data_IF_923681856476
#
_entry.id   IF_923681856476
#
_cell.length_a   1.000
_cell.length_b   1.000
_cell.length_c   1.000
_cell.angle_alpha   90.00
_cell.angle_beta   90.00
_cell.angle_gamma   90.00
#
_symmetry.space_group_name_H-M   'P 1'
#
loop_
_entity.id
_entity.type
_entity.pdbx_description
1 polymer ?
#
# COMPACT_ATOMS: atom_id res chain seq x y z
N UNK A 1 17.04 2.42 25.31
CA UNK A 1 16.09 2.86 23.83
C UNK A 1 16.77 3.33 23.48
N UNK A 2 16.93 3.58 21.75
CA UNK A 2 17.40 4.45 21.09
C UNK A 2 16.50 4.90 20.18
N UNK A 3 16.17 5.97 19.64
CA UNK A 3 15.75 6.30 18.77
C UNK A 3 16.39 7.27 17.68
N UNK A 4 16.10 6.67 16.29
CA UNK A 4 16.77 7.15 15.14
C UNK A 4 15.44 7.88 14.27
N UNK A 5 16.34 8.22 13.25
CA UNK A 5 15.88 9.01 12.18
C UNK A 5 15.99 7.71 10.44
N UNK A 6 14.78 8.15 10.01
CA UNK A 6 15.23 6.87 8.94
C UNK A 6 16.26 8.37 8.05
N UNK A 7 16.96 7.62 7.36
CA UNK A 7 18.57 8.35 6.83
C UNK A 7 17.50 9.29 5.20
N UNK A 8 18.06 10.14 4.73
CA UNK A 8 17.43 10.90 3.95
C UNK A 8 17.73 10.41 2.21
N UNK A 9 17.92 9.00 2.18
CA UNK A 9 17.94 8.43 0.84
C UNK A 9 16.92 7.58 0.47
N UNK A 10 16.38 7.88 -0.58
CA UNK A 10 15.71 6.76 -1.11
C UNK A 10 16.50 5.06 -1.55
N UNK A 11 15.06 3.84 -1.16
CA UNK A 11 15.85 3.08 -2.46
C UNK A 11 16.49 2.11 -1.66
N UNK A 12 16.10 0.89 -2.01
CA UNK A 12 16.25 -0.73 -1.09
C UNK A 12 17.57 -0.37 -0.07
N UNK A 13 17.65 0.14 0.68
CA UNK A 13 19.08 -0.07 1.76
C UNK A 13 18.34 -1.09 3.41
N UNK A 14 19.64 -0.75 3.82
CA UNK A 14 19.46 -1.57 5.50
C UNK A 14 18.16 -1.14 5.78
N UNK A 15 18.01 0.00 6.08
CA UNK A 15 17.43 0.63 7.16
C UNK A 15 15.79 0.29 6.23
N UNK A 16 16.02 0.46 4.85
CA UNK A 16 14.61 0.04 4.12
C UNK A 16 14.01 -1.46 4.60
N UNK A 17 14.54 -2.31 4.57
CA UNK A 17 14.69 -3.69 5.02
C UNK A 17 14.17 -3.83 6.62
N UNK A 18 15.09 -2.55 7.88
CA UNK A 18 14.57 -3.00 9.11
C UNK A 18 13.11 -2.76 9.18
N UNK A 19 12.97 -2.21 8.96
CA UNK A 19 11.45 -1.03 8.69
C UNK A 19 10.48 -2.12 8.10
N UNK A 20 10.64 -2.74 6.84
CA UNK A 20 10.00 -3.78 6.20
C UNK A 20 9.40 -5.28 7.24
N UNK A 21 10.56 -5.54 7.97
CA UNK A 21 10.69 -6.49 8.72
C UNK A 21 10.13 -6.29 10.13
N UNK A 22 9.95 -5.44 10.60
CA UNK A 22 9.05 -4.51 11.44
C UNK A 22 7.75 -4.81 11.14
N UNK A 23 7.14 -4.00 9.86
CA UNK A 23 5.90 -4.06 9.41
C UNK A 23 5.50 -5.57 9.07
N UNK A 24 5.86 -6.87 8.91
CA UNK A 24 5.69 -7.90 8.38
C UNK A 24 5.61 -8.70 9.96
N UNK A 25 6.55 -8.01 10.78
CA UNK A 25 6.11 -8.77 12.20
C UNK A 25 5.02 -8.14 13.42
N UNK A 26 4.49 -6.80 13.21
CA UNK A 26 3.22 -6.52 13.51
C UNK A 26 1.92 -6.64 12.88
N UNK A 27 2.15 -7.50 11.43
CA UNK A 27 1.03 -8.36 10.65
C UNK A 27 0.15 -7.10 10.72
N UNK A 28 0.26 -5.71 10.13
CA UNK A 28 -0.42 -5.09 10.07
C UNK A 28 -0.90 -4.87 8.87
N UNK A 29 -2.18 -5.06 8.26
CA UNK A 29 -2.90 -5.08 6.87
C UNK A 29 -3.19 -3.54 6.84
N UNK A 30 -3.14 -2.33 7.55
CA UNK A 30 -4.10 -1.28 7.11
C UNK A 30 -2.80 -0.40 7.03
N UNK A 31 -1.22 -0.53 7.65
CA UNK A 31 -0.09 0.02 7.09
C UNK A 31 0.67 -0.95 6.97
N UNK A 32 0.88 -2.13 5.84
CA UNK A 32 1.32 -3.01 5.54
C UNK A 32 2.82 -3.02 4.88
N UNK A 33 3.67 -3.62 4.89
CA UNK A 33 4.81 -3.57 4.04
C UNK A 33 4.88 -3.50 2.98
N UNK A 34 3.64 -3.66 2.22
CA UNK A 34 3.54 -3.34 0.77
C UNK A 34 3.09 -1.50 0.79
N UNK A 35 2.98 -1.19 1.48
CA UNK A 35 2.37 0.10 1.33
C UNK A 35 3.85 0.86 1.72
N UNK A 36 4.58 0.39 2.72
CA UNK A 36 6.07 0.88 2.72
C UNK A 36 6.91 0.44 1.42
N UNK A 37 6.93 -0.79 0.91
CA UNK A 37 7.59 -1.40 -0.45
C UNK A 37 7.62 0.13 -1.84
N UNK A 38 6.14 0.56 -1.66
CA UNK A 38 5.61 0.71 -2.60
C UNK A 38 5.94 2.73 -2.62
N UNK A 39 6.16 2.98 -1.76
CA UNK A 39 6.11 4.08 -1.31
C UNK A 39 7.45 5.18 -1.08
N UNK A 40 8.09 4.16 -0.93
CA UNK A 40 9.50 4.16 -0.99
C UNK A 40 10.36 4.21 -2.24
N UNK A 41 9.56 3.86 -3.01
CA UNK A 41 10.41 3.45 -4.71
C UNK A 41 9.15 4.69 -5.31
N UNK A 42 8.21 5.11 -4.65
CA UNK A 42 7.24 5.78 -5.39
C UNK A 42 8.01 7.36 -6.10
N UNK A 43 7.69 7.97 -7.40
CA UNK A 43 8.00 9.32 -7.60
C UNK A 43 7.78 10.54 -6.78
N UNK A 44 7.02 10.66 -6.39
CA UNK A 44 6.08 11.60 -5.25
C UNK A 44 6.93 12.14 -3.88
N UNK A 45 7.12 10.93 -3.67
CA UNK A 45 8.10 10.55 -1.73
C UNK A 45 9.50 11.58 -2.23
N UNK A 46 9.65 12.10 -1.54
CA UNK A 46 11.17 13.51 -1.23
C UNK A 46 11.83 12.58 -0.27
N UNK A 47 13.17 12.38 -0.80
CA UNK A 47 14.40 11.79 -0.24
C UNK A 47 14.33 12.72 1.42
N UNK A 48 14.40 13.94 1.27
CA UNK A 48 14.32 15.05 2.44
C UNK A 48 13.41 14.54 3.63
N UNK A 49 12.04 13.99 2.54
CA UNK A 49 10.89 13.59 4.02
C UNK A 49 11.42 12.70 4.83
N UNK A 50 11.98 11.43 4.33
CA UNK A 50 12.39 10.21 5.10
C UNK A 50 12.81 10.23 6.19
N UNK A 51 13.88 11.51 6.35
CA UNK A 51 14.77 11.48 7.64
C UNK A 51 13.48 12.23 8.47
N UNK A 52 11.92 12.39 8.30
CA UNK A 52 11.24 12.74 9.28
C UNK A 52 10.64 11.70 10.01
N UNK A 53 10.84 10.30 9.82
CA UNK A 53 10.53 9.09 10.02
C UNK A 53 10.92 8.70 11.06
N UNK A 54 10.19 8.48 12.24
CA UNK A 54 10.93 7.98 13.24
C UNK A 54 11.00 6.68 14.01
N UNK A 55 11.97 5.79 14.38
CA UNK A 55 12.23 4.57 14.56
C UNK A 55 12.67 4.57 16.11
N UNK A 56 11.72 3.64 16.69
CA UNK A 56 12.55 3.49 17.97
C UNK A 56 13.07 1.80 18.24
N UNK A 57 14.14 1.63 18.17
CA UNK A 57 14.80 0.51 18.75
C UNK A 57 15.06 0.14 19.87
N UNK A 58 14.62 -1.25 20.49
CA UNK A 58 15.12 -1.79 21.60
C UNK A 58 16.23 -3.07 21.11
N UNK A 59 17.30 -3.32 21.76
CA UNK A 59 17.97 -4.46 21.17
C UNK A 59 18.39 -4.64 19.93
N UNK A 60 18.78 -3.72 19.30
CA UNK A 60 19.14 -3.26 17.47
C UNK A 60 17.95 -3.64 16.84
N UNK A 61 16.45 -4.13 17.32
CA UNK A 61 15.89 -4.11 16.95
C UNK A 61 14.59 -3.24 16.97
N UNK A 62 13.16 -2.80 16.11
CA UNK A 62 12.60 -2.41 15.84
C UNK A 62 11.05 -2.05 16.74
N UNK A 63 11.20 -1.76 18.07
CA UNK A 63 9.69 -1.59 18.63
C UNK A 63 8.75 -0.55 18.58
N UNK A 64 8.84 0.51 17.80
CA UNK A 64 8.00 1.26 17.63
C UNK A 64 8.68 2.05 16.29
N UNK A 65 7.73 3.01 15.55
CA UNK A 65 7.33 3.56 14.26
C UNK A 65 6.59 4.62 13.80
N UNK A 66 7.13 5.94 13.55
CA UNK A 66 6.49 6.90 13.20
C UNK A 66 6.50 7.15 11.66
N UNK A 67 5.27 6.98 11.04
CA UNK A 67 5.84 7.03 9.39
C UNK A 67 4.65 7.88 9.06
N UNK A 68 4.98 8.10 7.48
CA UNK A 68 3.80 8.67 6.72
C UNK A 68 3.79 7.61 5.34
N UNK A 69 2.73 8.25 4.48
CA UNK A 69 2.75 7.61 2.93
C UNK A 69 2.99 8.35 1.86
N UNK A 70 3.66 8.68 1.08
CA UNK A 70 3.77 9.29 -0.02
C UNK A 70 4.36 10.59 0.41
N UNK A 71 3.66 11.45 1.01
CA UNK A 71 3.73 12.28 1.37
C UNK A 71 3.69 12.85 3.35
N UNK A 72 4.23 13.83 3.75
CA UNK A 72 4.34 13.73 5.32
C UNK A 72 3.47 14.74 5.90
N UNK A 73 1.67 14.23 5.68
CA UNK A 73 0.87 15.49 5.45
C UNK A 73 -0.46 14.26 6.85
N UNK A 74 -0.31 13.06 6.20
CA UNK A 74 -0.93 11.98 7.57
C UNK A 74 0.21 10.83 7.97
N UNK A 75 0.27 10.71 9.08
CA UNK A 75 0.93 10.42 9.81
C UNK A 75 0.33 8.69 10.49
N UNK A 76 1.49 7.62 10.47
CA UNK A 76 0.73 6.06 11.22
C UNK A 76 1.85 6.27 12.43
N UNK A 77 1.45 6.05 13.09
CA UNK A 77 2.32 5.22 14.59
C UNK A 77 1.89 4.01 14.85
N UNK A 78 3.06 3.19 14.70
CA UNK A 78 2.74 1.53 14.95
C UNK A 78 3.86 1.03 16.27
N UNK A 79 3.87 0.41 17.20
CA UNK A 79 4.10 -0.24 17.75
C UNK A 79 4.19 -1.91 18.51
N UNK A 80 5.47 -2.36 18.61
CA UNK A 80 4.54 -3.86 19.02
C UNK A 80 3.97 -3.50 20.39
N UNK A 81 3.01 -4.80 20.58
CA UNK A 81 1.85 -4.48 21.78
C UNK A 81 2.82 -4.82 22.90
N UNK A 82 3.73 -5.33 23.02
CA UNK A 82 4.34 -5.00 24.27
C UNK A 82 5.10 -3.36 24.74
N UNK A 83 4.57 -3.03 23.79
CA UNK A 83 5.89 -1.34 23.64
C UNK A 83 4.83 -0.09 24.16
N UNK A 84 3.60 -0.43 23.94
CA UNK A 84 2.41 0.60 24.15
C UNK A 84 2.92 1.50 24.53
N UNK A 85 3.64 1.31 25.71
CA UNK A 85 4.01 2.66 26.80
C UNK A 85 5.11 3.65 25.76
N UNK A 86 5.29 3.26 25.08
CA UNK A 86 6.05 4.59 24.49
C UNK A 86 4.73 5.40 23.53
N UNK A 87 4.05 5.28 23.15
CA UNK A 87 3.16 5.99 22.24
C UNK A 87 2.62 7.22 22.42
N UNK A 88 3.29 7.79 24.09
CA UNK A 88 3.16 8.80 24.28
C UNK A 88 4.48 9.97 23.60
N UNK A 89 5.54 9.19 23.63
CA UNK A 89 6.53 9.89 23.05
C UNK A 89 6.72 10.37 21.91
N UNK A 90 6.39 8.70 21.21
CA UNK A 90 6.03 8.62 19.61
C UNK A 90 4.97 9.62 18.91
N UNK A 91 4.05 10.19 19.88
CA UNK A 91 2.80 11.49 19.38
C UNK A 91 3.77 12.78 19.91
N UNK A 92 4.88 12.94 20.75
CA UNK A 92 5.42 14.34 20.77
C UNK A 92 6.12 14.20 19.45
N UNK A 93 7.04 13.29 19.30
CA UNK A 93 7.80 13.06 18.27
C UNK A 93 7.17 13.73 17.04
N UNK A 94 5.86 13.10 16.97
CA UNK A 94 5.27 13.25 15.49
C UNK A 94 4.96 15.14 15.80
N UNK A 95 4.55 15.41 16.38
CA UNK A 95 3.62 16.82 17.17
C UNK A 95 5.41 17.92 16.60
N UNK A 96 6.44 17.43 17.31
CA UNK A 96 7.88 18.13 17.02
C UNK A 96 8.02 17.78 15.08
N UNK A 97 7.62 17.05 14.54
CA UNK A 97 8.37 16.72 13.16
C UNK A 97 7.22 16.38 12.36
N UNK A 98 6.04 16.46 12.26
CA UNK A 98 5.32 16.86 11.50
C UNK A 98 4.14 17.65 10.86
N UNK A 99 4.55 18.43 11.79
CA UNK A 99 3.59 19.92 12.04
C UNK A 99 3.48 20.40 10.07
N UNK A 100 2.21 20.14 9.68
CA UNK A 100 2.18 21.04 7.97
C UNK A 100 1.38 22.12 8.22
N UNK A 101 1.72 23.31 8.10
CA UNK A 101 0.43 24.72 7.51
C UNK A 101 -0.20 24.26 9.25
N UNK A 102 0.82 24.63 10.35
CA UNK A 102 -0.34 24.38 11.61
C UNK A 102 -1.48 23.03 11.83
N UNK A 103 -1.11 22.06 10.67
CA UNK A 103 -1.96 20.67 11.41
C UNK A 103 -0.99 19.77 11.67
N UNK A 104 -1.73 19.05 12.36
CA UNK A 104 -1.10 17.25 12.65
C UNK A 104 -1.98 16.44 12.36
N UNK A 105 -2.10 15.35 11.60
CA UNK A 105 -2.86 14.62 10.81
C UNK A 105 -2.66 13.21 11.41
N UNK A 106 -3.12 12.17 12.28
CA UNK A 106 -2.69 11.01 12.44
C UNK A 106 -3.64 10.04 12.17
N UNK A 107 -3.30 8.73 11.21
CA UNK A 107 -4.03 8.00 10.52
C UNK A 107 -4.42 6.98 12.45
N UNK A 108 -5.42 6.72 12.38
CA UNK A 108 -5.67 5.67 13.67
C UNK A 108 -6.21 4.99 13.83
N UNK A 109 -6.05 3.64 14.10
CA UNK A 109 -6.87 1.98 13.70
C UNK A 109 -7.73 2.69 14.76
N UNK A 110 -9.15 1.89 14.30
CA UNK A 110 -10.39 2.48 15.20
C UNK A 110 -10.47 1.24 16.55
N UNK A 111 -9.65 0.28 16.56
CA UNK A 111 -9.86 -0.45 17.54
C UNK A 111 -8.27 -0.29 18.82
N UNK A 112 -7.65 0.76 18.04
CA UNK A 112 -6.94 1.13 19.28
C UNK A 112 -7.25 2.58 19.90
N UNK A 113 -7.66 2.00 21.12
CA UNK A 113 -8.41 2.70 22.07
C UNK A 113 -7.11 3.67 23.23
N UNK A 114 -5.87 2.99 23.21
CA UNK A 114 -4.65 3.59 23.69
C UNK A 114 -4.27 4.81 23.12
N UNK A 115 -4.06 4.77 21.87
CA UNK A 115 -3.20 5.93 21.21
C UNK A 115 -4.33 6.64 21.24
N UNK A 116 -5.96 6.16 20.41
CA UNK A 116 -6.74 7.63 21.11
C UNK A 116 -6.83 7.85 22.03
N UNK A 117 -7.02 7.63 23.33
CA UNK A 117 -7.37 8.32 24.73
C UNK A 117 -6.19 9.11 24.78
N UNK A 118 -4.66 8.87 24.16
CA UNK A 118 -3.69 9.66 24.48
C UNK A 118 -3.47 11.30 23.54
N UNK A 119 -4.11 10.97 22.30
CA UNK A 119 -4.56 11.92 21.48
C UNK A 119 -5.48 12.88 21.90
N UNK A 120 -6.34 12.35 22.16
CA UNK A 120 -7.93 13.03 22.55
C UNK A 120 -7.45 13.95 24.00
N UNK A 121 -6.61 13.55 24.71
CA UNK A 121 -6.21 14.29 26.17
C UNK A 121 -5.08 15.26 25.52
N UNK A 122 -4.67 14.88 24.42
CA UNK A 122 -4.11 16.27 23.85
C UNK A 122 -4.53 17.35 22.91
N UNK A 123 -5.63 17.12 22.60
CA UNK A 123 -6.93 17.68 21.76
C UNK A 123 -6.93 17.59 20.92
N UNK A 124 -6.69 16.59 19.90
CA UNK A 124 -6.87 15.79 18.73
C UNK A 124 -8.07 15.39 19.01
N UNK A 125 -9.01 15.54 17.53
CA UNK A 125 -10.46 15.36 17.16
C UNK A 125 -10.11 14.59 16.42
N UNK A 126 -11.34 13.39 16.07
CA UNK A 126 -11.58 12.35 15.31
C UNK A 126 -12.13 13.01 14.12
N UNK A 127 -11.98 12.96 13.28
CA UNK A 127 -12.33 13.78 11.64
C UNK A 127 -13.64 12.51 10.64
N UNK A 128 -14.28 12.94 10.00
CA UNK A 128 -15.18 12.08 8.92
C UNK A 128 -14.30 11.21 8.12
N UNK A 129 -13.37 11.54 8.09
CA UNK A 129 -12.12 10.94 7.35
C UNK A 129 -11.47 9.47 7.64
N UNK A 130 -12.09 8.57 6.72
CA UNK A 130 -11.69 7.24 7.47
C UNK A 130 -10.90 6.49 5.97
N UNK A 131 -10.08 5.36 6.28
CA UNK A 131 -9.85 4.21 5.35
C UNK A 131 -10.60 3.26 6.12
N UNK A 132 -11.10 2.35 4.63
CA UNK A 132 -11.24 1.12 5.29
C UNK A 132 -10.59 -0.47 4.71
N UNK A 133 -10.67 -0.96 5.41
CA UNK A 133 -9.81 -2.70 5.19
C UNK A 133 -10.93 -3.36 4.59
N UNK A 134 -10.99 -4.20 3.76
CA UNK A 134 -11.81 -5.37 3.62
C UNK A 134 -10.87 -6.76 3.37
N UNK A 135 -11.49 -7.56 3.51
CA UNK A 135 -11.06 -9.24 3.66
C UNK A 135 -12.05 -9.35 2.84
N UNK A 136 -10.88 -10.60 2.20
CA UNK A 136 -11.91 -12.14 1.51
C UNK A 136 -10.54 -12.88 2.05
N UNK A 137 -11.79 -14.20 1.74
CA UNK A 137 -11.38 -15.75 2.66
C UNK A 137 -11.51 -16.70 0.94
N UNK A 138 -10.12 -17.28 0.82
CA UNK A 138 -10.41 -18.18 -0.80
C UNK A 138 -10.99 -19.26 -0.41
N UNK A 139 -10.92 -19.77 0.86
CA UNK A 139 -11.59 -20.86 1.29
C UNK A 139 -12.85 -21.12 1.14
N UNK A 140 -13.13 -19.74 1.73
CA UNK A 140 -15.11 -19.91 1.76
C UNK A 140 -16.07 -19.16 0.45
N UNK A 141 -15.13 -19.07 -0.83
CA UNK A 141 -15.52 -18.18 -2.05
C UNK A 141 -14.62 -18.68 -3.38
N UNK A 142 -15.88 -18.46 -4.52
CA UNK A 142 -15.30 -18.96 -5.19
C UNK A 142 -14.19 -17.39 -5.91
N UNK A 143 -13.34 -18.08 -6.42
CA UNK A 143 -12.57 -17.26 -7.50
C UNK A 143 -12.05 -17.47 -8.98
N UNK A 144 -13.46 -18.28 -9.46
CA UNK A 144 -14.10 -18.70 -10.85
C UNK A 144 -14.34 -17.19 -11.90
N UNK A 145 -13.89 -17.22 -12.88
CA UNK A 145 -13.73 -16.13 -13.56
C UNK A 145 -13.83 -16.73 -15.26
N UNK A 146 -14.22 -15.90 -15.92
CA UNK A 146 -14.09 -16.29 -17.46
C UNK A 146 -13.15 -15.03 -18.13
N UNK A 147 -12.64 -15.18 -19.29
CA UNK A 147 -11.48 -14.18 -19.94
C UNK A 147 -12.57 -14.05 -21.00
N UNK A 148 -12.66 -12.86 -21.51
CA UNK A 148 -13.62 -13.11 -22.74
C UNK A 148 -12.82 -13.31 -24.43
N UNK A 149 -13.12 -13.81 -25.20
CA UNK A 149 -12.85 -14.19 -26.36
C UNK A 149 -11.59 -12.87 -26.88
N UNK A 150 -9.99 -13.47 -27.24
CA UNK A 150 -9.27 -12.34 -27.52
C UNK A 150 -8.74 -11.80 -26.58
N UNK A 151 -8.72 -12.15 -25.36
CA UNK A 151 -7.87 -11.73 -24.00
C UNK A 151 -7.04 -12.91 -23.38
N UNK A 152 -5.75 -12.12 -23.49
CA UNK A 152 -5.19 -13.47 -22.70
C UNK A 152 -4.29 -12.64 -21.11
N UNK A 153 -4.40 -13.55 -20.50
CA UNK A 153 -3.53 -13.52 -18.95
C UNK A 153 -2.43 -14.06 -18.92
N UNK A 154 -1.56 -13.11 -18.27
CA UNK A 154 0.01 -13.13 -17.99
C UNK A 154 0.33 -12.65 -16.87
N UNK A 155 1.29 -13.01 -16.26
CA UNK A 155 1.83 -11.93 -14.86
C UNK A 155 2.81 -11.07 -15.69
N UNK A 156 3.41 -10.11 -14.83
CA UNK A 156 3.91 -9.14 -15.39
C UNK A 156 5.57 -9.60 -15.92
N UNK A 157 5.89 -11.05 -15.05
CA UNK A 157 7.14 -11.58 -15.13
C UNK A 157 7.23 -12.35 -16.35
N UNK A 158 6.20 -12.67 -16.90
CA UNK A 158 6.34 -13.22 -18.46
C UNK A 158 5.49 -12.09 -19.38
N UNK A 159 5.39 -11.23 -18.86
CA UNK A 159 5.64 -9.95 -19.97
C UNK A 159 5.56 -8.66 -19.20
N UNK A 160 7.19 -8.08 -19.08
CA UNK A 160 7.83 -7.39 -18.52
C UNK A 160 7.54 -5.79 -19.19
N UNK A 161 6.89 -5.75 -19.15
CA UNK A 161 6.84 -4.42 -20.47
C UNK A 161 6.50 -2.87 -19.27
N UNK A 162 7.63 -2.20 -19.10
CA UNK A 162 7.73 -1.02 -18.74
C UNK A 162 6.71 0.03 -19.12
N UNK A 163 6.51 0.05 -20.61
CA UNK A 163 6.08 1.43 -21.07
C UNK A 163 4.45 0.90 -21.16
N UNK A 164 4.42 -0.04 -21.63
CA UNK A 164 2.58 -0.86 -21.31
C UNK A 164 2.16 -0.67 -19.85
N UNK A 165 3.40 -1.31 -18.93
CA UNK A 165 2.81 -1.16 -17.13
C UNK A 165 2.43 0.59 -16.89
N UNK A 166 3.00 1.30 -17.21
CA UNK A 166 3.12 2.96 -16.93
C UNK A 166 1.90 3.20 -17.27
N UNK A 167 1.88 2.98 -18.90
CA UNK A 167 0.59 3.57 -19.98
C UNK A 167 -0.89 3.28 -19.56
N UNK A 168 -1.10 1.25 -18.92
CA UNK A 168 -1.95 1.50 -18.59
C UNK A 168 -2.35 1.80 -16.97
N UNK A 169 -1.68 1.72 -15.85
CA UNK A 169 -1.82 2.88 -14.94
C UNK A 169 -2.37 4.32 -15.30
N UNK A 170 -1.50 4.86 -15.91
CA UNK A 170 -1.83 6.42 -16.33
C UNK A 170 -3.58 6.75 -17.29
N UNK A 171 -3.89 5.27 -18.06
CA UNK A 171 -5.35 5.33 -19.00
C UNK A 171 -6.06 5.12 -17.10
N UNK A 172 -5.49 3.93 -16.62
CA UNK A 172 -6.94 3.20 -15.73
C UNK A 172 -6.71 4.02 -14.55
N UNK A 173 -6.15 4.96 -13.90
CA UNK A 173 -6.48 5.86 -12.75
C UNK A 173 -7.10 7.34 -13.92
N UNK A 174 -7.21 7.04 -15.12
CA UNK A 174 -8.16 8.19 -15.86
C UNK A 174 -7.37 9.64 -15.94
N UNK A 175 -6.02 9.44 -16.00
CA UNK A 175 -5.52 10.99 -16.27
C UNK A 175 -5.30 12.01 -17.57
N UNK A 176 -5.78 10.12 -18.69
CA UNK A 176 -6.48 11.11 -19.93
C UNK A 176 -7.36 11.58 -20.21
N UNK A 177 -8.76 11.15 -18.83
CA UNK A 177 -9.69 11.18 -18.90
C UNK A 177 -10.04 12.44 -18.00
N UNK A 178 -8.98 12.78 -17.35
CA UNK A 178 -8.88 14.44 -16.60
C UNK A 178 -8.41 15.57 -17.20
N UNK A 179 -7.98 15.04 -18.67
CA UNK A 179 -7.35 16.10 -19.46
C UNK A 179 -5.95 16.55 -19.41
N UNK A 180 -5.54 15.28 -18.94
CA UNK A 180 -3.74 15.18 -18.73
C UNK A 180 -2.98 15.16 -19.63
N UNK A 181 -3.72 14.55 -20.98
CA UNK A 181 -3.68 14.42 -22.05
C UNK A 181 -2.83 12.87 -22.33
N UNK A 182 -2.84 12.43 -23.40
CA UNK A 182 -1.66 10.97 -23.53
C UNK A 182 -0.53 10.45 -23.05
N UNK A 183 -0.30 9.31 -22.40
CA UNK A 183 0.75 8.66 -21.42
C UNK A 183 2.43 9.37 -22.40
N UNK A 184 2.70 9.84 -22.09
CA UNK A 184 4.12 10.07 -22.33
C UNK A 184 5.37 9.50 -21.73
N UNK A 185 5.94 8.50 -22.41
CA UNK A 185 7.34 7.60 -22.08
C UNK A 185 8.74 8.36 -21.65
N UNK A 186 9.37 8.73 -21.36
CA UNK A 186 10.67 8.99 -21.03
C UNK A 186 12.31 8.36 -20.47
N UNK A 187 13.13 8.60 -20.86
CA UNK A 187 14.11 7.62 -20.41
C UNK A 187 13.99 7.80 -18.90
N UNK A 188 13.89 8.60 -17.66
CA UNK A 188 13.43 9.01 -16.35
C UNK A 188 12.54 7.83 -16.11
N UNK A 189 11.42 7.91 -16.65
CA UNK A 189 10.13 7.05 -16.18
C UNK A 189 10.85 5.50 -16.65
N UNK A 190 11.71 5.29 -17.79
CA UNK A 190 12.00 3.90 -17.67
C UNK A 190 12.87 3.28 -16.77
N UNK A 191 13.82 4.23 -16.63
CA UNK A 191 14.91 3.94 -14.87
C UNK A 191 14.27 3.55 -13.63
N UNK A 192 13.23 4.62 -13.98
CA UNK A 192 12.35 4.18 -12.48
C UNK A 192 11.65 3.28 -12.96
N UNK A 193 10.79 2.80 -13.42
CA UNK A 193 10.68 1.29 -13.59
C UNK A 193 11.00 0.41 -13.62
N UNK A 194 12.86 0.44 -14.02
CA UNK A 194 13.23 -0.44 -13.34
C UNK A 194 13.77 -1.06 -12.09
N UNK A 195 13.75 0.41 -11.38
CA UNK A 195 14.00 0.28 -10.40
C UNK A 195 12.63 0.03 -9.21
N UNK A 196 11.59 0.27 -9.95
CA UNK A 196 10.55 -0.31 -9.35
C UNK A 196 10.02 -1.26 -9.21
N UNK A 197 9.96 -1.66 -10.49
CA UNK A 197 9.57 -3.73 -10.85
C UNK A 197 10.36 -3.85 -10.99
N UNK A 198 11.80 -4.45 -11.04
CA UNK A 198 12.59 -4.72 -11.05
C UNK A 198 13.61 -5.43 -9.67
N UNK A 199 13.17 -4.96 -8.74
CA UNK A 199 13.25 -5.26 -7.39
C UNK A 199 13.52 -6.52 -7.06
N UNK A 200 14.25 -7.12 -6.14
CA UNK A 200 14.31 -8.55 -5.49
C UNK A 200 13.23 -8.73 -4.56
N UNK A 201 12.47 -7.67 -3.74
CA UNK A 201 11.07 -8.23 -3.00
C UNK A 201 10.15 -7.73 -3.31
N UNK A 202 10.15 -7.91 -5.04
CA UNK A 202 8.98 -7.60 -5.73
C UNK A 202 8.15 -8.84 -6.73
N UNK A 203 7.33 -10.05 -6.36
CA UNK A 203 7.05 -11.02 -6.79
C UNK A 203 6.66 -10.55 -8.18
N UNK A 204 6.91 -10.47 -9.26
CA UNK A 204 6.27 -10.27 -10.36
C UNK A 204 5.83 -11.09 -11.11
N UNK A 205 4.99 -12.75 -10.32
CA UNK A 205 4.25 -13.64 -10.76
C UNK A 205 2.62 -13.45 -9.70
N UNK A 206 3.27 -12.43 -9.25
CA UNK A 206 1.87 -12.09 -8.29
C UNK A 206 1.29 -10.88 -9.13
N UNK A 207 1.97 -10.48 -9.98
CA UNK A 207 1.53 -9.28 -10.80
C UNK A 207 1.17 -9.37 -12.06
N UNK A 208 -0.35 -9.21 -11.88
CA UNK A 208 -1.77 -10.38 -12.75
C UNK A 208 -2.07 -8.97 -13.71
N UNK A 209 -1.54 -9.52 -15.27
CA UNK A 209 -2.21 -8.92 -16.44
C UNK A 209 -2.70 -9.53 -17.80
N UNK A 210 -4.00 -8.73 -17.96
CA UNK A 210 -5.16 -8.79 -18.97
C UNK A 210 -3.92 -8.38 -20.23
N UNK A 211 -4.26 -8.88 -21.43
CA UNK A 211 -3.37 -8.51 -22.57
C UNK A 211 -4.61 -8.58 -24.04
N UNK A 212 -4.64 -7.97 -24.60
CA UNK A 212 -5.55 -7.37 -25.81
C UNK A 212 -4.90 -8.79 -26.88
N UNK A 213 -5.73 -9.11 -27.74
CA UNK A 213 -5.22 -9.82 -28.83
C UNK A 213 -3.84 -8.99 -29.75
N UNK A 214 -3.77 -7.46 -29.94
CA UNK A 214 -2.32 -6.97 -30.24
C UNK A 214 -1.00 -6.85 -29.01
N UNK A 215 -1.59 -7.91 -27.71
CA UNK A 215 -0.41 -7.79 -26.88
C UNK A 215 -0.40 -7.04 -26.32
N UNK A 216 -1.72 -5.86 -25.93
CA UNK A 216 -1.73 -4.58 -25.11
C UNK A 216 -2.43 -5.13 -23.76
N UNK A 217 -1.47 -4.32 -22.86
CA UNK A 217 -1.66 -4.35 -21.72
C UNK A 217 -3.21 -3.37 -21.18
N UNK A 218 -4.38 -4.47 -20.94
CA UNK A 218 -5.19 -3.57 -20.47
C UNK A 218 -6.13 -3.83 -19.38
N UNK A 219 -5.42 -4.37 -18.13
CA UNK A 219 -5.74 -4.80 -17.11
C UNK A 219 -4.71 -5.13 -16.43
N UNK A 220 -4.38 -4.71 -14.88
CA UNK A 220 -3.65 -5.21 -13.97
C UNK A 220 -4.28 -5.27 -12.54
N UNK A 221 -3.54 -6.56 -12.09
CA UNK A 221 -3.98 -6.32 -10.40
C UNK A 221 -2.43 -7.30 -9.74
N UNK A 222 -2.36 -6.29 -8.94
CA UNK A 222 -1.08 -6.70 -8.14
C UNK A 222 -1.50 -7.11 -6.94
N UNK A 223 -0.40 -8.23 -6.70
CA UNK A 223 -0.73 -8.94 -5.31
C UNK A 223 0.68 -8.81 -4.85
N UNK A 224 0.05 -8.60 -3.48
CA UNK A 224 1.86 -8.59 -2.37
C UNK A 224 1.67 -9.44 -1.53
N UNK A 225 2.41 -10.54 -1.08
CA UNK A 225 2.63 -11.60 -0.26
C UNK A 225 3.77 -12.14 -0.12
N UNK A 226 3.87 -12.01 1.50
CA UNK A 226 5.10 -12.44 2.35
C UNK A 226 5.02 -13.92 3.10
N UNK A 227 5.62 -14.71 2.82
CA UNK A 227 5.61 -16.27 3.70
C UNK A 227 5.03 -15.85 4.94
N UNK A 228 5.76 -15.20 5.25
CA UNK A 228 6.02 -15.02 7.04
C UNK A 228 4.02 -14.28 7.43
N UNK A 229 3.35 -14.16 6.72
CA UNK A 229 2.11 -13.31 6.82
C UNK A 229 1.04 -14.60 6.49
N UNK A 230 -0.28 -14.55 6.71
CA UNK A 230 -0.76 -15.22 6.49
C UNK A 230 -2.19 -14.62 5.64
N UNK A 231 -1.78 -13.23 5.33
CA UNK A 231 -2.66 -12.29 4.34
C UNK A 231 -1.62 -12.08 3.43
N UNK A 232 -2.46 -11.56 1.94
CA UNK A 232 -2.07 -10.72 0.59
C UNK A 232 -2.88 -9.87 0.89
N UNK A 233 -2.23 -9.15 -0.20
CA UNK A 233 -2.68 -7.28 0.12
C UNK A 233 -2.71 -7.11 -1.78
N UNK A 234 -4.52 -6.56 -1.93
CA UNK A 234 -4.38 -6.15 -3.20
C UNK A 234 -3.94 -5.01 -3.73
N UNK A 235 -3.10 -4.53 -4.57
CA UNK A 235 -2.57 -2.84 -4.71
C UNK A 235 -1.60 -2.78 -6.11
N UNK A 236 -1.91 -2.06 -6.83
CA UNK A 236 -3.08 -1.88 -6.95
C UNK A 236 -3.94 -2.48 -8.05
N UNK A 237 -4.84 -2.21 -7.99
CA UNK A 237 -6.24 -2.98 -9.30
C UNK A 237 -6.23 -1.36 -10.30
N UNK A 238 -6.33 -1.73 -11.44
CA UNK A 238 -6.54 -1.16 -12.75
C UNK A 238 -7.01 -1.42 -14.17
N UNK A 239 -7.91 -1.18 -14.73
CA UNK A 239 -7.98 -1.16 -16.23
C UNK A 239 -8.71 0.26 -17.08
N UNK A 240 -7.94 -0.51 -18.44
CA UNK A 240 -7.76 1.16 -19.65
C UNK A 240 -9.40 1.50 -19.62
N UNK A 241 -9.87 2.48 -19.84
CA UNK A 241 -11.47 2.91 -20.20
C UNK A 241 -12.06 2.21 -20.95
N UNK A 242 -11.36 1.95 -21.81
CA UNK A 242 -11.68 1.41 -23.31
C UNK A 242 -12.58 -0.11 -23.07
N UNK A 243 -11.49 -0.73 -22.26
CA UNK A 243 -11.68 -1.90 -21.85
C UNK A 243 -12.84 -2.30 -20.04
N UNK A 244 -13.05 -1.05 -19.61
CA UNK A 244 -14.08 -1.79 -18.25
C UNK A 244 -15.20 -2.49 -18.59
N UNK A 245 -15.75 -2.77 -17.86
CA UNK A 245 -17.01 -3.68 -17.69
C UNK A 245 -17.20 -5.23 -18.41
N UNK A 246 -15.91 -5.40 -19.18
CA UNK A 246 -15.54 -6.98 -19.68
C UNK A 246 -14.93 -7.85 -18.41
N UNK A 247 -15.32 -7.44 -17.12
CA UNK A 247 -15.00 -8.55 -16.13
C UNK A 247 -13.25 -8.72 -15.99
N UNK A 248 -12.62 -7.77 -16.99
CA UNK A 248 -11.14 -8.14 -16.69
C UNK A 248 -10.80 -7.77 -15.11
N UNK A 249 -11.09 -6.88 -14.74
CA UNK A 249 -10.24 -6.44 -13.06
C UNK A 249 -10.33 -7.73 -12.39
N UNK A 250 -11.80 -8.10 -12.37
CA UNK A 250 -12.08 -9.45 -12.01
C UNK A 250 -11.48 -10.68 -12.04
N UNK A 251 -11.02 -10.87 -13.14
CA UNK A 251 -10.40 -11.79 -13.71
C UNK A 251 -9.26 -11.86 -13.26
N UNK A 252 -7.97 -10.88 -13.53
CA UNK A 252 -6.88 -10.25 -13.02
C UNK A 252 -6.75 -10.43 -11.46
N UNK A 253 -7.71 -9.79 -10.35
CA UNK A 253 -7.56 -10.25 -9.31
C UNK A 253 -7.88 -11.76 -8.80
N UNK A 254 -9.16 -12.27 -9.66
CA UNK A 254 -8.80 -13.84 -8.88
C UNK A 254 -8.21 -15.05 -9.36
N UNK A 255 -7.44 -14.23 -10.51
CA UNK A 255 -6.04 -15.45 -10.72
C UNK A 255 -5.01 -14.62 -9.67
N UNK A 256 -4.59 -13.36 -9.35
CA UNK A 256 -3.59 -13.51 -8.71
C UNK A 256 -4.27 -13.97 -7.32
N UNK A 257 -5.43 -13.97 -6.72
CA UNK A 257 -5.47 -14.31 -5.35
C UNK A 257 -5.96 -16.44 -5.77
N UNK A 258 -5.64 -16.97 -6.04
CA UNK A 258 -5.26 -18.35 -6.94
C UNK A 258 -3.94 -18.60 -6.41
N UNK A 259 -3.00 -18.01 -7.27
CA UNK A 259 -1.59 -17.80 -7.29
C UNK A 259 -0.94 -17.19 -5.61
N UNK A 260 -1.59 -16.13 -5.16
CA UNK A 260 -0.95 -16.22 -3.51
C UNK A 260 -1.70 -17.22 -2.02
N UNK A 261 -2.90 -17.55 -2.58
CA UNK A 261 -2.93 -18.77 -2.22
C UNK A 261 -2.64 -19.89 -1.91
N UNK A 262 -2.50 -20.25 -3.16
CA UNK A 262 -1.70 -21.16 -3.91
C UNK A 262 0.10 -21.59 -2.99
N UNK A 263 0.35 -20.19 -2.66
CA UNK A 263 2.02 -19.27 -1.86
C UNK A 263 1.81 -19.82 -0.57
N UNK A 264 0.21 -19.71 -0.41
CA UNK A 264 0.24 -19.84 1.51
C UNK A 264 -0.75 -18.96 2.11
N UNK A 265 -1.04 -17.79 1.37
CA UNK A 265 -1.94 -17.03 1.87
C UNK A 265 -3.23 -17.33 1.95
N UNK A 266 -3.83 -17.26 3.29
CA UNK A 266 -4.93 -17.86 3.74
C UNK A 266 -6.28 -16.91 3.32
N UNK A 267 -5.74 -15.44 3.98
CA UNK A 267 -6.89 -14.73 3.35
C UNK A 267 -5.95 -13.01 2.97
N UNK A 268 -7.00 -12.51 1.77
CA UNK A 268 -6.70 -11.65 1.43
C UNK A 268 -7.30 -10.03 1.77
N UNK A 269 -6.60 -9.24 1.79
CA UNK A 269 -7.06 -7.77 2.17
C UNK A 269 -7.02 -6.65 0.94
N UNK A 270 -8.04 -6.19 1.02
CA UNK A 270 -7.83 -4.72 0.01
C UNK A 270 -8.06 -3.35 0.93
N UNK A 271 -7.22 -2.26 0.97
CA UNK A 271 -7.58 -0.58 1.97
C UNK A 271 -8.73 0.16 1.04
N UNK A 272 -10.25 -0.37 1.00
CA UNK A 272 -11.09 0.44 0.13
C UNK A 272 -12.71 -0.14 0.95
N UNK A 273 -13.29 0.19 0.77
CA UNK A 273 -15.17 0.05 0.60
C UNK A 273 -15.82 0.25 -0.57
N UNK A 274 -14.93 -0.18 -2.07
CA UNK A 274 -15.43 0.16 -3.06
C UNK A 274 -16.67 -1.35 -3.05
N UNK A 275 -17.65 -1.45 -3.75
CA UNK A 275 -18.69 -2.34 -4.02
C UNK A 275 -18.50 -2.96 -5.13
N UNK A 276 -17.53 -2.29 -5.59
CA UNK A 276 -16.86 -3.38 -6.72
C UNK A 276 -16.41 -4.81 -6.15
N UNK A 277 -15.23 -4.59 -5.05
CA UNK A 277 -14.63 -5.97 -4.04
C UNK A 277 -16.05 -6.47 -3.15
N UNK A 278 -17.30 -5.70 -2.69
CA UNK A 278 -18.20 -6.26 -1.61
C UNK A 278 -19.02 -7.55 -3.22
N UNK A 279 -19.29 -7.05 -4.48
CA UNK A 279 -19.50 -7.69 -5.21
C UNK A 279 -19.23 -9.16 -5.36
N UNK A 280 -17.57 -8.76 -4.84
CA UNK A 280 -16.68 -10.60 -5.30
C UNK A 280 -16.58 -10.89 -4.05
N UNK A 281 -16.92 -10.99 -3.10
CA UNK A 281 -17.43 -11.34 -1.55
C UNK A 281 -15.80 -11.34 -0.67
N UNK A 282 -15.35 -10.05 -0.87
CA UNK A 282 -14.92 -9.07 0.20
C UNK A 282 -15.88 -8.73 1.02
N UNK A 283 -15.42 -8.41 2.45
CA UNK A 283 -16.48 -7.97 3.21
C UNK A 283 -15.53 -6.85 4.79
N UNK A 284 -16.49 -5.74 4.54
CA UNK A 284 -15.70 -4.98 5.93
C UNK A 284 -14.89 -5.78 6.92
N UNK A 285 -13.61 -5.35 7.69
CA UNK A 285 -12.86 -5.58 8.40
C UNK A 285 -12.29 -4.86 9.59
N UNK A 286 -11.28 -4.24 8.53
CA UNK A 286 -10.98 -2.98 9.79
C UNK A 286 -11.51 -1.34 9.42
N UNK A 287 -10.93 -0.52 9.99
CA UNK A 287 -11.29 1.19 9.67
C UNK A 287 -10.26 1.61 10.44
N UNK A 288 -9.85 2.71 9.91
CA UNK A 288 -9.04 3.88 10.80
C UNK A 288 -9.24 5.58 10.57
N UNK A 289 -9.35 5.86 11.47
CA UNK A 289 -9.97 7.63 11.08
C UNK A 289 -8.38 8.73 11.14
N UNK A 290 -8.81 9.37 10.42
CA UNK A 290 -7.64 10.58 10.66
C UNK A 290 -8.26 11.32 11.93
N UNK A 291 -7.37 11.25 13.26
CA UNK A 291 -7.74 12.14 14.02
C UNK A 291 -6.63 13.25 13.53
N UNK A 292 -6.85 14.88 14.54
CA UNK A 292 -6.48 16.19 13.66
C UNK A 292 -6.42 17.15 14.37
N UNK A 293 -5.57 17.67 15.11
CA UNK A 293 -5.39 19.14 15.87
C UNK A 293 -4.75 20.49 14.96
N UNK A 294 -5.04 21.35 15.40
CA UNK A 294 -3.71 22.61 14.87
C UNK A 294 -3.04 22.81 16.17
N UNK A 295 -1.65 23.20 15.61
CA UNK A 295 -1.06 23.86 16.70
C UNK A 295 -0.52 24.98 16.46
N UNK A 296 -0.35 25.66 17.38
CA UNK A 296 -0.50 27.62 17.50
C UNK A 296 1.01 27.79 17.08
#
# INVERSE_FOLDING_TARGET
MEVLNYPSKKGIIKEYYDIRNFLIKIKDAEYSYARWDWMITHSMTKAENLSKIGIWKENKQIVGLVIFDIIPDTLFIRTLSTHKYLLKDMFEYAKSNFVNKNLLQIMIQDDDDVLQKIVAKEGMIATNQKEYTSIFFPEESTTDYNLPKGFNMVSLKEAPDIYQYYRLFWRGFNHELNGEGPYKHSPEKEKEGKREIFRDNNNLEHKMIVQNKEGVHVAFCGLWYDSQLDFAIVEPLTTDPDYRRLGLAQATMFEGIKRVYKAGAKRIVVNTSKQFYYNRGFRPYKTQTVWEMKIL
#
